data_IF_916461495421
#
_entry.id   IF_916461495421
#
_cell.length_a   1.000
_cell.length_b   1.000
_cell.length_c   1.000
_cell.angle_alpha   90.00
_cell.angle_beta   90.00
_cell.angle_gamma   90.00
#
_symmetry.space_group_name_H-M   'P 1'
#
loop_
_entity.id
_entity.type
_entity.pdbx_description
1 polymer ?
#
# COMPACT_ATOMS: atom_id res chain seq x y z
N UNK A 1 -7.84 27.58 13.95
CA UNK A 1 -7.38 26.99 12.86
C UNK A 1 -8.17 25.75 12.86
N UNK A 2 -8.93 25.38 12.08
CA UNK A 2 -9.64 23.72 12.54
C UNK A 2 -8.99 22.72 12.11
N UNK A 3 -7.91 22.37 12.61
CA UNK A 3 -7.02 21.15 13.00
C UNK A 3 -8.18 19.96 11.72
N UNK A 4 -7.70 19.80 11.03
CA UNK A 4 -9.00 18.27 10.15
C UNK A 4 -8.42 17.08 10.40
N UNK A 5 -8.52 16.46 11.65
CA UNK A 5 -7.81 15.85 12.45
C UNK A 5 -8.28 14.35 11.61
N UNK A 6 -9.61 14.48 10.58
CA UNK A 6 -10.09 13.15 10.26
C UNK A 6 -11.11 13.69 8.56
N UNK A 7 -11.19 13.09 7.56
CA UNK A 7 -11.55 13.03 6.84
C UNK A 7 -12.85 12.19 6.86
N UNK A 8 -14.39 12.37 6.23
CA UNK A 8 -14.99 11.55 6.40
C UNK A 8 -15.40 10.89 5.04
N UNK A 9 -14.77 11.42 4.02
CA UNK A 9 -15.13 11.13 2.40
C UNK A 9 -13.69 10.24 1.97
N UNK A 10 -13.11 10.67 0.91
CA UNK A 10 -12.14 10.05 -0.22
C UNK A 10 -11.67 11.51 0.09
N UNK A 11 -10.17 10.58 -0.02
CA UNK A 11 -9.22 11.89 0.08
C UNK A 11 -7.90 11.47 -1.44
N UNK A 12 -8.44 12.23 -2.17
CA UNK A 12 -8.00 12.26 -3.79
C UNK A 12 -6.86 12.82 -3.99
N UNK A 13 -5.98 12.52 -4.30
CA UNK A 13 -4.95 13.43 -4.74
C UNK A 13 -4.17 12.70 -6.35
N UNK A 14 -4.61 13.35 -7.46
CA UNK A 14 -4.50 13.03 -8.74
C UNK A 14 -3.85 14.17 -9.55
N UNK A 15 -3.17 13.97 -10.29
CA UNK A 15 -2.60 14.66 -11.72
C UNK A 15 -2.26 15.45 -11.15
N UNK A 16 -1.66 16.04 -9.44
CA UNK A 16 -0.97 16.94 -8.97
C UNK A 16 0.86 16.98 -9.54
N UNK A 17 1.10 17.53 -11.01
CA UNK A 17 2.76 17.75 -11.93
C UNK A 17 3.23 18.17 -10.61
N UNK A 18 2.98 19.23 -10.00
CA UNK A 18 3.95 20.00 -9.21
C UNK A 18 3.80 19.92 -7.61
N UNK A 19 3.43 18.64 -7.27
CA UNK A 19 3.24 18.06 -6.19
C UNK A 19 4.24 17.52 -5.42
N UNK A 20 4.89 17.84 -4.53
CA UNK A 20 6.63 17.43 -4.31
C UNK A 20 6.35 16.86 -3.14
N UNK A 21 5.68 17.06 -1.98
CA UNK A 21 5.13 16.38 -1.27
C UNK A 21 4.15 17.10 -0.31
N UNK A 22 3.32 16.28 1.11
CA UNK A 22 2.00 16.53 1.41
C UNK A 22 2.09 17.75 2.71
N UNK A 23 3.13 18.45 2.41
CA UNK A 23 3.31 19.55 3.39
C UNK A 23 1.76 20.36 4.30
N UNK A 24 1.36 20.49 5.30
CA UNK A 24 -0.24 20.36 5.82
C UNK A 24 -0.85 19.42 5.90
N UNK A 25 -0.72 18.32 6.04
CA UNK A 25 -1.03 17.31 6.54
C UNK A 25 -1.02 16.43 7.70
N UNK A 26 0.12 16.38 8.90
CA UNK A 26 0.41 15.96 9.57
C UNK A 26 -0.37 15.89 10.86
N UNK A 27 -1.68 16.51 10.91
CA UNK A 27 -2.45 16.51 11.71
C UNK A 27 -3.91 15.17 11.18
N UNK A 28 -3.92 14.76 10.27
CA UNK A 28 -4.61 13.88 9.75
C UNK A 28 -4.72 12.31 9.94
N UNK A 29 -5.17 12.27 10.82
CA UNK A 29 -5.35 10.34 11.98
C UNK A 29 -6.15 9.81 11.53
N UNK A 30 -7.42 10.14 10.40
CA UNK A 30 -8.05 8.93 9.71
C UNK A 30 -8.60 9.43 8.33
N UNK A 31 -9.04 8.70 7.60
CA UNK A 31 -9.94 8.86 6.57
C UNK A 31 -11.18 7.61 6.79
N UNK A 32 -12.21 7.92 6.87
CA UNK A 32 -12.96 6.74 6.61
C UNK A 32 -13.85 6.41 5.69
N UNK A 33 -13.26 7.13 4.44
CA UNK A 33 -13.38 6.78 2.99
C UNK A 33 -12.05 6.15 1.91
N UNK A 34 -11.18 6.43 1.00
CA UNK A 34 -10.38 5.45 0.76
C UNK A 34 -9.21 6.99 0.54
N UNK A 35 -7.78 6.62 0.40
CA UNK A 35 -6.82 7.06 0.26
C UNK A 35 -6.35 6.97 -1.48
N UNK A 36 -6.42 7.78 -2.15
CA UNK A 36 -6.44 7.69 -3.62
C UNK A 36 -5.19 8.34 -3.99
N UNK A 37 -3.73 8.37 -3.85
CA UNK A 37 -2.81 8.91 -4.44
C UNK A 37 -2.08 8.74 -5.96
N UNK A 38 -2.65 9.13 -6.86
CA UNK A 38 -2.25 8.64 -8.11
C UNK A 38 -1.96 10.01 -9.35
N UNK A 39 -0.93 9.17 -10.50
CA UNK A 39 -0.74 10.40 -11.28
C UNK A 39 -0.26 11.47 -10.75
N UNK A 40 0.64 11.62 -9.60
CA UNK A 40 1.71 12.76 -9.14
C UNK A 40 3.07 12.69 -9.56
N UNK A 41 3.79 12.55 -10.49
CA UNK A 41 4.98 12.72 -10.92
C UNK A 41 6.14 13.00 -9.65
N UNK A 42 6.14 14.14 -9.65
CA UNK A 42 7.36 14.40 -8.67
C UNK A 42 6.97 14.31 -7.01
N UNK A 43 5.94 13.65 -6.34
CA UNK A 43 5.45 13.26 -5.16
C UNK A 43 6.53 12.49 -4.84
N UNK A 44 7.63 12.88 -3.97
CA UNK A 44 8.92 11.89 -3.65
C UNK A 44 8.42 11.04 -2.07
N UNK A 45 7.54 11.57 -1.59
CA UNK A 45 7.45 10.68 -0.13
C UNK A 45 6.02 11.37 0.45
N UNK A 46 5.46 10.42 1.46
CA UNK A 46 4.14 10.87 1.99
C UNK A 46 4.42 10.90 3.40
N UNK A 47 5.65 11.42 4.13
CA UNK A 47 6.27 11.72 5.65
C UNK A 47 5.24 12.84 6.46
N UNK A 48 3.94 13.58 5.60
CA UNK A 48 3.65 13.96 6.12
C UNK A 48 1.81 13.41 6.40
N UNK A 49 2.00 12.05 6.25
CA UNK A 49 1.14 11.33 6.72
C UNK A 49 1.07 10.69 7.94
N UNK A 50 1.67 11.09 8.77
CA UNK A 50 2.46 10.18 9.84
C UNK A 50 1.58 10.04 11.14
N UNK A 51 0.50 10.50 11.19
CA UNK A 51 -0.77 10.42 11.87
C UNK A 51 -1.75 9.60 11.65
N UNK A 52 -1.40 9.11 10.34
CA UNK A 52 -2.85 8.75 9.49
C UNK A 52 -2.67 7.12 10.38
N UNK A 53 -3.79 6.69 10.78
CA UNK A 53 -3.48 5.50 11.17
C UNK A 53 -4.85 4.41 10.67
N UNK A 54 -5.44 5.10 10.04
CA UNK A 54 -7.12 4.32 9.93
C UNK A 54 -7.41 4.37 8.10
N UNK A 55 -7.58 3.87 7.30
CA UNK A 55 -8.52 4.01 6.11
C UNK A 55 -9.57 3.04 6.02
N UNK A 56 -10.95 3.66 6.24
CA UNK A 56 -12.16 3.25 6.23
C UNK A 56 -12.38 2.44 4.63
N UNK A 57 -11.61 2.39 3.34
CA UNK A 57 -12.06 1.58 2.28
C UNK A 57 -10.91 1.22 1.86
N UNK A 58 -10.25 1.89 0.72
CA UNK A 58 -9.40 1.34 -0.15
C UNK A 58 -7.94 2.57 0.15
N UNK A 59 -6.96 1.77 -0.56
CA UNK A 59 -5.56 2.71 -0.54
C UNK A 59 -4.79 2.16 -2.09
N UNK A 60 -4.91 3.21 -2.87
CA UNK A 60 -4.58 3.25 -3.91
C UNK A 60 -3.65 4.29 -4.19
N UNK A 61 -2.21 3.70 -4.02
CA UNK A 61 -1.17 4.01 -4.59
C UNK A 61 -0.65 3.91 -5.98
N UNK A 62 -1.07 4.66 -7.08
CA UNK A 62 -0.75 4.66 -8.60
C UNK A 62 0.16 5.56 -9.64
N UNK A 63 0.76 5.42 -10.23
CA UNK A 63 1.47 6.27 -11.34
C UNK A 63 2.26 7.23 -10.75
N UNK A 64 2.72 7.10 -9.10
CA UNK A 64 4.02 7.88 -8.35
C UNK A 64 4.89 8.20 -8.45
N UNK A 65 5.51 8.45 -9.85
CA UNK A 65 7.11 7.74 -10.45
C UNK A 65 8.06 8.23 -10.10
N UNK A 66 8.15 9.31 -9.06
CA UNK A 66 9.13 9.62 -7.97
C UNK A 66 8.92 8.85 -6.63
N UNK A 67 7.62 8.60 -6.16
CA UNK A 67 8.05 7.51 -4.73
C UNK A 67 8.43 6.44 -4.90
N UNK A 68 9.76 6.31 -3.76
CA UNK A 68 10.84 5.31 -3.47
C UNK A 68 10.13 4.24 -2.45
N UNK A 69 9.21 4.53 -1.65
CA UNK A 69 8.74 4.09 -0.40
C UNK A 69 7.17 4.98 -0.15
N UNK A 70 6.61 4.28 0.74
CA UNK A 70 5.84 4.43 1.79
C UNK A 70 5.62 5.14 3.19
N UNK A 71 6.77 5.51 3.36
CA UNK A 71 7.33 6.20 5.11
C UNK A 71 6.74 7.63 5.09
N UNK A 72 5.62 7.62 5.99
CA UNK A 72 4.75 8.23 6.30
C UNK A 72 3.54 7.32 6.47
N UNK A 73 3.52 6.46 6.31
CA UNK A 73 2.05 5.69 6.36
C UNK A 73 2.44 4.56 7.46
N UNK A 74 3.80 5.13 8.85
CA UNK A 74 4.09 4.30 9.66
C UNK A 74 3.25 3.83 10.22
N UNK A 75 2.00 4.23 10.91
CA UNK A 75 0.68 4.33 11.99
C UNK A 75 -0.68 3.51 11.39
N UNK A 76 -0.58 3.12 10.19
CA UNK A 76 -1.58 2.51 8.97
C UNK A 76 -2.04 1.20 9.58
N UNK A 77 -2.59 1.06 10.65
CA UNK A 77 -2.60 -0.35 11.36
C UNK A 77 -4.14 -1.66 10.37
N UNK A 78 -5.19 -0.60 9.75
CA UNK A 78 -5.58 -1.29 9.17
C UNK A 78 -6.78 -0.42 7.72
N UNK A 79 -6.58 -1.61 6.51
CA UNK A 79 -7.78 -0.62 5.68
C UNK A 79 -8.86 -1.29 5.26
N UNK A 80 -9.80 -0.37 4.95
CA UNK A 80 -10.86 -1.41 4.28
C UNK A 80 -12.33 -2.05 4.86
N UNK A 81 -12.11 -1.61 6.21
CA UNK A 81 -13.19 -2.20 7.39
C UNK A 81 -14.29 -1.55 6.88
N UNK A 82 -14.29 -0.56 6.51
CA UNK A 82 -15.90 0.05 5.75
C UNK A 82 -16.14 -0.19 3.90
N UNK A 83 -15.16 -1.40 3.37
CA UNK A 83 -15.39 -1.26 2.03
C UNK A 83 -15.99 -2.76 2.12
N UNK A 84 -16.77 -3.86 0.99
CA UNK A 84 -17.14 -4.63 0.83
C UNK A 84 -16.04 -5.43 -0.05
N UNK A 85 -15.70 -6.70 0.30
CA UNK A 85 -14.79 -7.70 0.12
C UNK A 85 -14.29 -7.77 -1.28
N UNK A 86 -15.10 -7.02 -2.31
CA UNK A 86 -14.28 -6.79 -3.85
C UNK A 86 -13.65 -5.68 -3.85
N UNK A 87 -13.81 -4.86 -2.94
CA UNK A 87 -12.22 -3.59 -2.96
C UNK A 87 -11.04 -3.86 -3.29
N UNK A 88 -10.71 -3.35 -4.25
CA UNK A 88 -9.21 -3.43 -4.98
C UNK A 88 -8.41 -2.09 -3.82
N UNK A 89 -7.47 -2.91 -3.00
CA UNK A 89 -6.13 -2.07 -2.70
C UNK A 89 -4.93 -2.18 -3.79
N UNK A 90 -4.49 -1.03 -4.09
CA UNK A 90 -3.69 -1.01 -5.17
C UNK A 90 -2.48 -0.45 -5.29
N UNK A 91 -1.26 -1.12 -5.52
CA UNK A 91 0.34 -0.39 -5.65
C UNK A 91 0.75 -0.76 -6.60
N UNK A 92 0.51 0.37 -7.65
CA UNK A 92 0.66 -0.18 -8.90
C UNK A 92 1.61 1.27 -9.82
N UNK A 93 2.70 0.87 -10.61
CA UNK A 93 3.23 1.52 -11.36
C UNK A 93 4.17 2.99 -10.58
N UNK A 94 4.27 2.36 -9.67
CA UNK A 94 5.03 3.57 -9.29
C UNK A 94 7.01 3.14 -9.48
N UNK A 95 7.46 4.07 -10.39
CA UNK A 95 8.49 3.41 -11.19
C UNK A 95 9.60 3.29 -10.12
N UNK A 96 9.82 4.21 -9.09
CA UNK A 96 11.18 4.08 -8.24
C UNK A 96 10.79 3.48 -6.50
N UNK A 97 9.69 2.82 -6.67
CA UNK A 97 9.12 2.63 -5.69
C UNK A 97 10.30 1.27 -5.61
N UNK A 98 11.05 1.13 -4.30
CA UNK A 98 11.80 -0.06 -4.28
C UNK A 98 11.13 -0.92 -2.96
N UNK A 99 10.76 -0.78 -2.43
CA UNK A 99 9.96 -1.59 -1.09
C UNK A 99 8.30 -0.77 -0.92
N UNK A 100 7.97 -1.52 0.22
CA UNK A 100 6.76 -1.25 0.71
C UNK A 100 7.20 -0.63 2.26
N UNK A 101 7.92 0.11 2.99
CA UNK A 101 8.28 0.65 4.43
C UNK A 101 7.65 1.58 4.12
N UNK A 102 6.90 1.84 5.81
CA UNK A 102 5.55 2.47 5.53
C UNK A 102 4.74 2.16 5.73
N UNK A 103 4.74 0.37 5.82
CA UNK A 103 2.88 -0.10 5.97
C UNK A 103 3.14 -1.01 7.07
N UNK A 104 4.51 -0.97 7.77
CA UNK A 104 4.89 -1.68 9.16
C UNK A 104 3.76 -2.05 9.66
N UNK A 105 2.77 -1.06 10.64
CA UNK A 105 1.33 -1.36 11.18
C UNK A 105 0.64 -2.30 10.95
N UNK A 106 0.78 -2.43 9.29
CA UNK A 106 -0.66 -2.87 8.92
C UNK A 106 -1.00 -3.85 9.01
N UNK A 107 -1.97 -4.85 9.57
CA UNK A 107 -2.23 -6.04 9.93
C UNK A 107 -3.18 -6.99 9.24
N UNK A 108 -4.20 -5.93 8.65
CA UNK A 108 -5.57 -6.40 8.27
C UNK A 108 -6.26 -5.40 6.78
N UNK A 109 -5.86 -5.81 5.99
CA UNK A 109 -6.67 -5.57 4.49
C UNK A 109 -7.90 -6.17 4.59
N UNK A 110 -9.19 -5.93 4.54
CA UNK A 110 -10.27 -5.64 4.06
C UNK A 110 -10.27 -5.53 2.26
N UNK A 111 -10.91 -6.54 1.70
CA UNK A 111 -10.73 -6.68 0.13
C UNK A 111 -9.23 -7.05 -0.31
N UNK A 112 -8.85 -7.41 -1.51
CA UNK A 112 -7.78 -7.61 -2.35
C UNK A 112 -6.63 -6.63 -2.37
N UNK A 113 -5.46 -7.37 -2.43
CA UNK A 113 -4.11 -6.34 -2.35
C UNK A 113 -3.44 -6.66 -3.67
N UNK A 114 -3.46 -5.66 -4.61
CA UNK A 114 -3.07 -5.85 -5.84
C UNK A 114 -1.68 -5.18 -5.45
N UNK A 115 -0.20 -5.80 -5.83
CA UNK A 115 1.25 -5.47 -5.88
C UNK A 115 1.67 -5.26 -7.60
N UNK A 116 1.05 -4.46 -8.27
CA UNK A 116 1.72 -4.39 -9.56
C UNK A 116 2.78 -3.60 -10.10
N UNK A 117 3.43 -4.37 -11.22
CA UNK A 117 3.97 -3.36 -12.20
C UNK A 117 4.98 -2.15 -11.80
N UNK A 118 5.63 -2.56 -10.61
CA UNK A 118 6.46 -1.62 -9.76
C UNK A 118 7.66 -2.34 -10.36
N UNK A 119 8.26 -1.81 -11.67
CA UNK A 119 9.96 -2.36 -11.72
C UNK A 119 11.17 -2.50 -10.82
N UNK A 120 11.54 -1.69 -10.20
CA UNK A 120 12.06 -1.24 -8.93
C UNK A 120 12.02 -1.83 -7.65
N UNK A 121 10.96 -2.37 -7.60
CA UNK A 121 10.28 -3.19 -6.33
C UNK A 121 11.51 -4.23 -6.02
N UNK A 122 12.40 -4.31 -4.78
CA UNK A 122 13.24 -5.41 -4.58
C UNK A 122 12.94 -6.15 -3.22
N UNK A 123 11.93 -5.59 -2.41
CA UNK A 123 11.47 -6.31 -1.37
C UNK A 123 10.06 -5.89 -1.29
N UNK A 124 9.46 -6.93 -0.27
CA UNK A 124 7.97 -6.82 0.34
C UNK A 124 8.34 -5.85 1.74
N UNK A 125 9.43 -5.91 1.89
CA UNK A 125 9.41 -5.02 3.52
C UNK A 125 8.55 -4.09 3.68
N UNK A 126 7.82 -4.00 5.10
CA UNK A 126 6.95 -3.41 5.35
C UNK A 126 5.83 -3.76 5.43
N UNK A 127 5.60 -4.97 4.60
CA UNK A 127 4.54 -5.95 4.96
C UNK A 127 4.07 -7.13 5.83
N UNK A 128 5.13 -6.70 6.97
CA UNK A 128 5.71 -7.95 7.90
C UNK A 128 4.66 -8.39 8.35
N UNK A 129 3.84 -7.55 9.03
CA UNK A 129 3.02 -7.61 10.28
C UNK A 129 1.59 -8.34 9.27
N UNK A 130 1.54 -7.89 8.22
CA UNK A 130 -0.16 -8.10 7.80
C UNK A 130 -0.22 -10.16 8.03
N UNK A 131 -1.59 -9.96 8.82
CA UNK A 131 -2.43 -11.56 8.91
C UNK A 131 -3.20 -11.92 8.04
N UNK A 132 -3.72 -11.36 7.70
CA UNK A 132 -4.83 -11.55 6.89
C UNK A 132 -5.08 -10.82 5.70
N UNK A 133 -5.52 -11.26 4.26
CA UNK A 133 -6.34 -10.63 3.35
C UNK A 133 -7.47 -10.97 3.24
N UNK A 134 -8.51 -10.44 3.08
CA UNK A 134 -10.16 -10.68 3.05
C UNK A 134 -10.87 -11.15 1.39
N UNK A 135 -9.71 -10.55 0.89
CA UNK A 135 -10.05 -10.85 -0.97
C UNK A 135 -8.98 -11.49 -1.25
N UNK A 136 -7.92 -11.40 -2.56
CA UNK A 136 -7.30 -11.94 -3.39
C UNK A 136 -6.00 -10.69 -3.07
N UNK A 137 -4.87 -11.85 -2.94
CA UNK A 137 -3.60 -10.97 -2.91
C UNK A 137 -3.10 -11.56 -4.79
N UNK A 138 -2.59 -10.32 -5.13
CA UNK A 138 -1.90 -10.57 -6.42
C UNK A 138 -0.17 -9.78 -6.05
N UNK A 139 0.63 -10.51 -6.86
CA UNK A 139 1.93 -9.84 -6.61
C UNK A 139 2.56 -9.92 -8.09
N UNK A 140 2.55 -9.11 -9.31
CA UNK A 140 2.35 -8.96 -10.35
C UNK A 140 3.53 -8.22 -10.84
N UNK A 141 4.36 -8.69 -12.44
CA UNK A 141 5.15 -7.73 -12.59
C UNK A 141 5.72 -6.99 -12.22
N UNK A 142 6.65 -7.29 -11.27
CA UNK A 142 7.64 -6.71 -10.33
C UNK A 142 8.93 -7.39 -10.64
N UNK A 143 9.14 -6.73 -11.54
CA UNK A 143 10.30 -7.64 -12.46
C UNK A 143 11.68 -7.86 -11.33
N UNK A 144 12.30 -7.64 -10.76
CA UNK A 144 13.23 -7.49 -9.73
C UNK A 144 12.95 -8.16 -8.25
N UNK A 145 11.60 -7.92 -7.81
CA UNK A 145 11.48 -8.75 -6.87
C UNK A 145 12.06 -10.27 -6.49
N UNK A 146 12.58 -10.95 -5.24
CA UNK A 146 13.45 -12.18 -5.91
C UNK A 146 12.96 -13.31 -4.63
N UNK A 147 11.86 -12.43 -3.50
CA UNK A 147 11.15 -13.43 -3.03
C UNK A 147 10.31 -12.48 -2.79
N UNK A 148 9.28 -13.47 -1.53
CA UNK A 148 7.94 -12.56 -0.88
C UNK A 148 8.33 -12.58 0.79
N UNK A 149 9.51 -12.51 1.17
CA UNK A 149 9.90 -11.76 2.46
C UNK A 149 9.16 -10.82 2.68
N UNK A 150 8.01 -10.60 3.79
CA UNK A 150 7.00 -9.11 3.68
C UNK A 150 6.01 -10.13 4.09
N UNK A 151 5.66 -11.11 3.69
CA UNK A 151 4.96 -11.74 3.91
C UNK A 151 4.71 -12.88 5.05
N UNK A 152 5.59 -13.03 6.32
CA UNK A 152 5.61 -13.57 6.63
C UNK A 152 5.11 -14.22 7.46
N UNK A 153 4.42 -12.93 8.31
CA UNK A 153 3.07 -12.99 9.43
C UNK A 153 1.81 -13.81 8.45
N UNK A 154 1.34 -13.74 7.03
CA UNK A 154 0.50 -14.06 6.36
C UNK A 154 -0.15 -15.25 6.55
N UNK A 155 -1.65 -15.82 7.62
CA UNK A 155 -1.98 -16.67 7.51
C UNK A 155 -3.26 -16.91 6.46
N UNK A 156 -3.80 -15.78 6.32
CA UNK A 156 -5.15 -16.21 5.25
C UNK A 156 -5.16 -15.11 3.93
N UNK A 157 -5.36 -15.70 2.89
CA UNK A 157 -5.92 -15.11 1.71
C UNK A 157 -6.98 -15.87 1.61
N UNK A 158 -8.37 -14.79 1.27
CA UNK A 158 -9.54 -15.56 1.40
C UNK A 158 -9.56 -15.95 -0.32
N UNK A 159 -9.70 -15.06 -1.27
CA UNK A 159 -10.25 -15.64 -2.92
C UNK A 159 -9.07 -16.41 -3.51
N UNK A 160 -8.19 -15.82 -3.95
CA UNK A 160 -7.18 -16.34 -4.57
C UNK A 160 -5.79 -15.72 -4.20
N UNK A 161 -4.23 -16.52 -4.46
CA UNK A 161 -3.14 -16.20 -4.79
C UNK A 161 -2.67 -15.74 -6.02
N UNK A 162 -1.99 -14.69 -6.46
CA UNK A 162 -2.15 -14.78 -7.91
C UNK A 162 -0.50 -14.20 -7.91
N UNK A 163 0.56 -15.05 -8.48
CA UNK A 163 1.80 -14.46 -8.64
C UNK A 163 2.70 -14.80 -9.96
N UNK A 164 2.63 -13.77 -10.80
CA UNK A 164 2.93 -13.67 -12.51
C UNK A 164 3.70 -12.59 -12.75
N UNK A 165 4.77 -13.13 -14.01
CA UNK A 165 5.52 -11.86 -14.42
C UNK A 165 6.33 -11.69 -13.17
N UNK A 166 6.80 -12.13 -12.06
CA UNK A 166 8.02 -11.67 -11.50
C UNK A 166 9.11 -12.41 -12.12
N UNK A 167 9.74 -11.74 -12.98
CA UNK A 167 10.97 -12.68 -13.56
C UNK A 167 12.06 -12.92 -12.92
N UNK A 168 12.48 -12.26 -11.67
CA UNK A 168 13.51 -12.34 -10.78
C UNK A 168 13.14 -13.16 -9.38
N UNK A 169 12.17 -13.85 -9.44
CA UNK A 169 11.58 -14.20 -8.31
C UNK A 169 12.16 -15.73 -8.13
N UNK A 170 13.11 -15.78 -7.11
CA UNK A 170 13.70 -17.10 -7.26
C UNK A 170 13.18 -18.59 -6.24
N UNK A 171 11.98 -18.00 -5.39
CA UNK A 171 11.65 -18.42 -4.35
C UNK A 171 9.94 -17.95 -3.72
N UNK A 172 9.36 -18.82 -2.99
CA UNK A 172 8.10 -17.71 -2.51
C UNK A 172 8.50 -18.26 -0.81
N UNK A 173 9.71 -17.88 -0.23
CA UNK A 173 9.86 -17.76 0.95
C UNK A 173 9.41 -16.19 1.30
N UNK A 174 8.27 -16.46 2.65
CA UNK A 174 7.84 -15.30 3.22
C UNK A 174 6.29 -15.79 2.70
N UNK A 175 5.93 -17.00 2.48
CA UNK A 175 4.75 -17.41 2.36
C UNK A 175 4.89 -18.66 2.92
N UNK A 176 5.69 -19.21 3.89
CA UNK A 176 5.67 -20.05 4.88
C UNK A 176 4.64 -20.17 6.02
N UNK A 177 3.65 -19.26 6.52
CA UNK A 177 2.75 -19.16 7.21
C UNK A 177 1.22 -19.21 6.72
N UNK A 178 1.36 -19.16 5.13
CA UNK A 178 0.29 -20.27 4.61
C UNK A 178 -0.44 -21.06 5.12
N UNK A 179 -1.79 -21.98 5.07
CA UNK A 179 -2.05 -23.16 4.99
C UNK A 179 -1.89 -23.76 3.38
#
# INVERSE_FOLDING_TARGET
>A
MITLLQLQVIFELNGNNSLINLTGMSSLESITGGLLISNNPVLINLNNLGALSFIGRVIQITNNFSLTNLVGLDQLSSVGTYAPLSADNIIQNNLNLIDLVGLNALTYISGSLHIKENPLLQSLEGLDNINAISGSLSVENNNILTNLTGFNSLTSVGTGLYIQGNSALLNLNGLDSLP
#
